data_IF_025530342829
#
_entry.id   IF_025530342829
#
_cell.length_a   1.000
_cell.length_b   1.000
_cell.length_c   1.000
_cell.angle_alpha   90.00
_cell.angle_beta   90.00
_cell.angle_gamma   90.00
#
_symmetry.space_group_name_H-M   'P 1'
#
loop_
_entity.id
_entity.type
_entity.pdbx_description
1 polymer ?
#
# COMPACT_ATOMS: atom_id res chain seq x y z
N UNK A 1 1.40 -11.16 26.98
CA UNK A 1 0.59 -12.50 28.26
C UNK A 1 -0.46 -12.81 28.04
N UNK A 2 -0.79 -14.08 27.26
CA UNK A 2 -2.35 -14.61 27.65
C UNK A 2 -2.78 -14.72 28.50
N UNK A 3 -3.42 -14.07 29.43
CA UNK A 3 -4.01 -14.38 30.15
C UNK A 3 -5.06 -15.76 30.43
N UNK A 4 -4.98 -16.82 31.19
CA UNK A 4 -5.42 -18.14 31.05
C UNK A 4 -6.66 -17.50 31.29
N UNK A 5 -7.60 -17.80 30.22
CA UNK A 5 -9.56 -17.54 30.06
C UNK A 5 -10.01 -18.28 29.57
N UNK A 6 -9.79 -18.76 28.46
CA UNK A 6 -10.05 -19.44 27.51
C UNK A 6 -10.68 -21.32 27.38
N UNK A 7 -9.72 -21.86 28.50
CA UNK A 7 -9.86 -23.20 28.50
C UNK A 7 -11.69 -23.38 29.48
N UNK A 8 -12.64 -23.26 28.25
CA UNK A 8 -13.78 -23.57 28.38
C UNK A 8 -14.85 -23.19 27.64
N UNK A 9 -14.76 -22.25 26.60
CA UNK A 9 -15.78 -21.84 25.54
C UNK A 9 -16.53 -22.66 25.15
N UNK A 10 -17.99 -22.42 24.88
CA UNK A 10 -18.62 -23.40 23.64
C UNK A 10 -18.21 -23.62 22.67
N UNK A 11 -18.09 -24.52 21.88
CA UNK A 11 -18.04 -24.10 20.57
C UNK A 11 -19.00 -22.42 19.90
N UNK A 12 -20.56 -22.84 20.43
CA UNK A 12 -21.67 -21.50 19.78
C UNK A 12 -20.94 -20.25 20.52
N UNK A 13 -20.02 -20.21 21.27
CA UNK A 13 -19.67 -19.18 22.12
C UNK A 13 -18.22 -18.43 21.25
N UNK A 14 -17.39 -19.62 20.50
CA UNK A 14 -16.65 -19.12 19.56
C UNK A 14 -17.47 -18.82 17.94
N UNK A 15 -18.40 -19.52 17.61
CA UNK A 15 -18.74 -19.11 16.42
C UNK A 15 -19.46 -17.71 16.58
N UNK A 16 -20.11 -17.71 17.59
CA UNK A 16 -20.85 -16.05 17.68
C UNK A 16 -19.90 -15.20 18.57
N UNK A 17 -18.57 -15.49 18.67
CA UNK A 17 -17.55 -14.21 18.93
C UNK A 17 -17.72 -13.02 18.32
N UNK A 18 -17.42 -13.20 16.46
CA UNK A 18 -16.93 -12.84 15.72
C UNK A 18 -18.00 -10.88 15.44
N UNK A 19 -19.30 -11.54 15.90
CA UNK A 19 -21.04 -10.68 15.97
C UNK A 19 -20.24 -9.40 17.07
N UNK A 20 -19.44 -9.85 18.08
CA UNK A 20 -19.43 -8.86 19.32
C UNK A 20 -18.09 -8.12 19.14
N UNK A 21 -17.11 -8.88 18.34
CA UNK A 21 -15.65 -8.37 18.02
C UNK A 21 -15.74 -7.06 17.19
N UNK A 22 -15.21 -6.09 17.36
CA UNK A 22 -14.53 -4.96 16.45
C UNK A 22 -13.45 -5.15 15.82
N UNK A 23 -13.35 -5.69 14.66
CA UNK A 23 -12.17 -6.14 14.27
C UNK A 23 -11.75 -4.58 13.36
N UNK A 24 -10.94 -4.66 12.93
CA UNK A 24 -10.05 -3.48 12.05
C UNK A 24 -8.92 -3.80 11.20
N UNK A 25 -8.87 -3.68 9.92
CA UNK A 25 -7.51 -3.79 9.29
C UNK A 25 -6.61 -2.65 9.77
N UNK A 26 -5.44 -2.80 10.00
CA UNK A 26 -4.40 -2.21 10.19
C UNK A 26 -3.33 -1.97 9.27
N UNK A 27 -2.72 -3.00 8.96
CA UNK A 27 -1.94 -2.40 8.11
C UNK A 27 -1.41 -3.70 6.99
N UNK A 28 -0.58 -3.48 5.91
CA UNK A 28 -0.25 -3.90 4.90
C UNK A 28 1.04 -4.24 5.21
N UNK A 29 1.61 -5.24 5.23
CA UNK A 29 3.46 -5.73 5.34
C UNK A 29 3.73 -6.24 3.99
N UNK A 30 4.52 -5.37 3.34
CA UNK A 30 5.69 -5.82 2.53
C UNK A 30 7.33 -5.45 2.20
N UNK A 31 7.66 -6.43 1.69
CA UNK A 31 9.51 -5.66 2.00
C UNK A 31 9.64 -4.41 0.19
N UNK A 32 10.63 -3.90 0.60
CA UNK A 32 11.51 -2.94 -0.11
C UNK A 32 12.65 -3.07 -0.32
N UNK A 33 13.02 -2.71 -2.14
CA UNK A 33 14.67 -2.59 -2.18
C UNK A 33 15.67 -1.21 -1.82
N UNK A 34 15.15 -0.17 -1.66
CA UNK A 34 15.06 1.14 -1.19
C UNK A 34 14.19 1.70 -0.42
N UNK A 35 14.17 2.05 0.74
CA UNK A 35 13.04 2.84 1.61
C UNK A 35 12.66 4.22 1.66
N UNK A 36 13.86 4.64 1.49
CA UNK A 36 14.15 6.01 0.84
C UNK A 36 13.51 6.50 -0.26
N UNK A 37 13.45 5.88 -1.43
CA UNK A 37 12.93 5.87 -2.98
C UNK A 37 11.46 5.94 -2.32
N UNK A 38 11.07 4.42 -1.70
CA UNK A 38 9.78 4.06 -1.33
C UNK A 38 8.79 5.34 -1.03
N UNK A 39 9.35 5.34 0.24
CA UNK A 39 9.02 6.95 0.66
C UNK A 39 8.55 8.25 0.02
N UNK A 40 9.76 8.39 -1.11
CA UNK A 40 9.53 9.46 -1.38
C UNK A 40 8.74 9.23 -2.32
N UNK A 41 8.31 8.15 -3.03
CA UNK A 41 7.24 7.93 -4.35
C UNK A 41 5.85 7.58 -3.42
N UNK A 42 5.48 7.42 -2.55
CA UNK A 42 4.79 7.62 -1.62
C UNK A 42 4.18 8.79 -0.99
N UNK A 43 5.04 9.55 -0.46
CA UNK A 43 4.64 11.12 -0.15
C UNK A 43 3.82 11.62 -1.56
N UNK A 44 5.24 11.63 -2.47
CA UNK A 44 5.29 12.80 -3.71
C UNK A 44 4.47 12.52 -4.57
N UNK A 45 4.36 11.21 -4.69
CA UNK A 45 3.36 10.65 -6.32
C UNK A 45 2.06 10.45 -5.84
N UNK A 46 1.02 9.91 -4.36
CA UNK A 46 0.43 9.73 -3.67
C UNK A 46 -0.28 10.35 -2.84
N UNK A 47 0.49 11.34 -2.41
CA UNK A 47 0.08 12.37 -0.92
C UNK A 47 0.18 11.68 0.36
N UNK A 48 0.65 10.58 0.79
CA UNK A 48 0.63 9.70 1.73
C UNK A 48 1.88 10.47 3.27
N UNK A 49 1.60 10.44 4.04
CA UNK A 49 2.15 11.07 4.88
C UNK A 49 3.16 9.65 5.41
N UNK A 50 4.26 9.63 5.90
CA UNK A 50 5.04 9.05 6.78
C UNK A 50 4.56 9.25 8.41
N UNK A 51 4.42 8.29 8.80
CA UNK A 51 3.59 8.12 10.02
C UNK A 51 4.74 7.59 11.33
N UNK A 52 5.75 6.88 11.01
CA UNK A 52 6.77 6.51 11.47
C UNK A 52 7.57 5.46 10.99
N UNK A 53 9.22 6.17 11.20
CA UNK A 53 10.51 5.04 10.74
C UNK A 53 10.96 4.39 12.16
N UNK A 54 10.93 3.60 12.13
CA UNK A 54 11.55 2.45 13.19
C UNK A 54 12.97 1.68 12.51
N UNK A 55 13.69 2.06 12.39
CA UNK A 55 15.35 1.40 12.53
C UNK A 55 15.48 -0.18 14.01
N UNK A 56 15.92 -1.11 13.45
CA UNK A 56 16.57 -2.38 14.09
C UNK A 56 17.51 -2.76 13.70
N UNK A 57 18.47 -2.01 13.93
CA UNK A 57 20.00 -2.69 13.52
C UNK A 57 20.04 -4.37 13.92
N UNK A 58 19.93 -4.71 14.73
CA UNK A 58 20.11 -5.81 15.54
C UNK A 58 19.60 -7.00 15.08
N UNK A 59 18.69 -6.79 14.00
CA UNK A 59 18.04 -7.27 12.99
C UNK A 59 18.42 -7.26 11.75
N UNK A 60 18.66 -5.80 11.21
CA UNK A 60 19.45 -5.91 10.19
C UNK A 60 17.75 -5.39 9.14
N UNK A 61 16.88 -4.19 9.40
CA UNK A 61 16.08 -4.16 8.83
C UNK A 61 15.76 -2.63 9.54
N UNK A 62 15.10 -1.67 8.77
CA UNK A 62 14.43 -0.68 8.97
C UNK A 62 13.11 -0.88 8.65
N UNK A 63 11.51 -0.50 9.80
CA UNK A 63 10.10 -0.31 9.14
C UNK A 63 10.07 0.73 8.81
N UNK A 64 8.94 1.21 7.26
CA UNK A 64 8.48 2.28 7.60
C UNK A 64 6.93 2.17 7.25
N UNK A 65 5.94 3.64 8.39
CA UNK A 65 4.29 3.45 8.40
C UNK A 65 4.21 4.22 7.38
N UNK A 66 3.34 4.11 5.97
CA UNK A 66 3.01 5.03 5.42
C UNK A 66 1.21 5.03 5.59
N UNK A 67 0.52 6.20 5.56
CA UNK A 67 -0.81 6.53 5.27
C UNK A 67 -1.48 7.72 5.20
N UNK A 68 -2.84 7.98 4.97
CA UNK A 68 -3.62 9.17 4.83
C UNK A 68 -3.98 9.75 6.24
N UNK A 69 -3.36 9.29 7.50
CA UNK A 69 -4.27 9.27 8.74
C UNK A 69 -3.32 8.63 9.51
N UNK A 70 -3.51 8.84 10.92
CA UNK A 70 -2.62 7.76 12.18
C UNK A 70 -3.16 6.62 12.03
N UNK A 71 -2.53 5.93 13.03
CA UNK A 71 -2.47 4.09 12.74
C UNK A 71 -3.69 3.94 13.51
N UNK A 72 -4.17 4.45 14.33
CA UNK A 72 -5.19 3.89 15.35
C UNK A 72 -6.69 4.11 14.63
N UNK A 73 -6.68 5.00 14.19
CA UNK A 73 -7.98 5.12 13.17
C UNK A 73 -8.13 4.55 10.85
N UNK A 74 -6.65 4.08 10.74
CA UNK A 74 -6.99 4.59 9.66
C UNK A 74 -5.86 2.96 9.08
N UNK A 75 -5.77 2.52 7.69
CA UNK A 75 -4.88 1.44 7.12
C UNK A 75 -3.73 1.90 6.91
N UNK A 76 -2.59 1.16 7.25
CA UNK A 76 -1.28 2.11 6.68
C UNK A 76 -0.57 0.29 5.74
N UNK A 77 0.23 1.20 5.45
CA UNK A 77 1.68 0.54 4.93
C UNK A 77 2.72 0.31 5.45
N UNK A 78 3.15 -1.18 6.12
CA UNK A 78 4.23 -1.41 6.86
C UNK A 78 5.48 -1.64 5.74
N UNK A 79 6.08 -0.88 5.34
CA UNK A 79 7.41 -1.07 4.50
C UNK A 79 8.64 -2.06 5.56
N UNK A 80 9.35 -2.54 4.77
CA UNK A 80 10.24 -3.27 5.86
C UNK A 80 11.61 -3.50 4.20
N UNK A 81 12.23 -2.82 4.84
CA UNK A 81 14.23 -2.94 4.24
C UNK A 81 14.80 -3.51 4.81
N UNK A 82 15.27 -4.97 4.66
CA UNK A 82 16.34 -5.61 5.10
C UNK A 82 17.93 -5.18 4.34
N UNK A 83 18.46 -5.47 5.35
CA UNK A 83 19.70 -4.25 4.59
C UNK A 83 20.74 -4.85 3.65
N UNK A 84 20.75 -4.28 2.56
CA UNK A 84 21.57 -5.25 1.63
C UNK A 84 20.96 -6.10 0.54
N UNK A 85 19.58 -5.43 1.15
CA UNK A 85 18.17 -6.57 -0.21
C UNK A 85 17.74 -5.34 -1.00
N UNK A 86 17.65 -5.48 -2.09
CA UNK A 86 17.71 -4.58 -3.34
C UNK A 86 16.23 -4.92 -4.03
N UNK A 87 16.23 -6.20 -3.64
CA UNK A 87 15.14 -6.74 -4.80
C UNK A 87 14.36 -7.69 -4.11
N UNK A 88 12.75 -7.97 -4.51
CA UNK A 88 11.95 -8.82 -4.32
C UNK A 88 11.03 -9.65 -5.46
N UNK A 89 10.92 -10.70 -5.39
CA UNK A 89 10.10 -11.25 -6.61
C UNK A 89 8.70 -11.07 -5.80
N UNK A 90 7.48 -10.09 -6.67
CA UNK A 90 6.21 -9.90 -6.08
C UNK A 90 5.56 -11.54 -5.90
N UNK A 91 5.86 -12.44 -7.48
CA UNK A 91 5.33 -13.38 -7.55
C UNK A 91 4.23 -13.26 -8.74
N UNK A 92 3.28 -14.40 -9.00
CA UNK A 92 1.73 -14.28 -9.67
C UNK A 92 0.50 -13.87 -8.75
N UNK A 93 0.70 -14.30 -7.45
CA UNK A 93 -0.07 -13.71 -6.73
C UNK A 93 -1.01 -12.32 -6.08
N UNK A 94 0.07 -11.98 -6.41
CA UNK A 94 -0.47 -10.61 -5.33
C UNK A 94 -0.64 -9.66 -6.90
N UNK A 95 -2.22 -8.57 -6.12
CA UNK A 95 -2.97 -8.03 -7.00
C UNK A 95 -2.63 -6.81 -7.61
N UNK A 96 -2.64 -6.15 -6.56
CA UNK A 96 -2.34 -4.71 -6.31
C UNK A 96 -3.37 -3.87 -5.04
N UNK A 97 -2.38 -2.84 -4.68
CA UNK A 97 -2.91 -1.98 -3.41
C UNK A 97 -4.10 -0.93 -3.91
N UNK A 98 -5.11 -0.31 -3.88
CA UNK A 98 -6.01 0.43 -4.24
C UNK A 98 -5.92 2.41 -3.35
N UNK A 99 -6.31 3.01 -4.04
CA UNK A 99 -6.49 4.56 -3.34
C UNK A 99 -7.37 5.39 -3.88
N UNK A 100 -8.22 5.36 -3.01
CA UNK A 100 -9.68 6.24 -3.34
C UNK A 100 -9.23 7.73 -3.23
N UNK A 101 -9.28 8.19 -4.25
CA UNK A 101 -9.57 9.66 -4.89
C UNK A 101 -10.89 10.31 -5.42
N UNK A 102 -11.21 11.61 -5.27
CA UNK A 102 -12.32 12.47 -5.76
C UNK A 102 -11.72 12.91 -6.84
N UNK A 103 -10.50 13.22 -7.51
CA UNK A 103 -10.14 12.95 -9.18
C UNK A 103 -8.98 12.17 -9.39
N UNK A 104 -8.89 11.34 -9.83
CA UNK A 104 -8.14 10.63 -10.38
C UNK A 104 -7.03 11.26 -11.55
N UNK A 105 -7.92 12.07 -11.95
CA UNK A 105 -7.14 12.78 -13.22
C UNK A 105 -5.96 13.56 -13.55
N UNK A 106 -6.19 14.29 -11.81
CA UNK A 106 -5.29 15.21 -11.42
C UNK A 106 -4.09 14.48 -10.86
N UNK A 107 -4.26 13.13 -10.07
CA UNK A 107 -3.26 12.70 -9.82
C UNK A 107 -2.19 11.71 -10.88
N UNK A 108 -2.65 11.00 -11.92
CA UNK A 108 -2.54 11.37 -13.25
C UNK A 108 -1.75 12.13 -14.04
N UNK A 109 -2.44 13.11 -13.69
CA UNK A 109 -1.31 14.73 -14.46
C UNK A 109 0.63 14.17 -13.43
N UNK A 110 -0.32 14.48 -12.05
CA UNK A 110 0.98 14.74 -11.25
C UNK A 110 1.90 13.42 -11.43
N UNK A 111 1.53 12.49 -11.90
CA UNK A 111 2.39 11.66 -11.94
C UNK A 111 3.12 11.76 -13.43
N UNK A 112 2.53 11.86 -14.32
CA UNK A 112 3.47 11.99 -15.80
C UNK A 112 4.35 13.46 -15.67
N UNK A 113 3.94 14.13 -14.92
CA UNK A 113 4.60 15.37 -14.09
C UNK A 113 6.20 14.91 -13.37
N UNK A 114 5.49 13.89 -12.92
CA UNK A 114 6.97 13.46 -11.92
C UNK A 114 7.87 12.32 -11.95
N UNK A 115 7.43 12.03 -13.92
CA UNK A 115 8.14 11.08 -15.04
C UNK A 115 7.84 9.55 -13.93
N UNK A 116 7.17 9.57 -13.25
CA UNK A 116 7.18 8.10 -12.64
C UNK A 116 6.64 6.68 -12.79
N UNK A 117 5.57 7.03 -13.99
CA UNK A 117 5.09 6.26 -14.84
C UNK A 117 5.41 5.76 -16.31
N UNK A 118 5.69 4.49 -16.93
CA UNK A 118 5.77 4.79 -18.16
C UNK A 118 4.83 5.11 -19.22
N UNK A 119 4.86 5.56 -20.37
CA UNK A 119 4.18 6.51 -21.04
C UNK A 119 3.34 5.29 -21.69
N UNK A 120 3.29 4.22 -21.93
CA UNK A 120 2.18 3.43 -22.33
C UNK A 120 1.28 2.66 -21.68
N UNK A 121 1.73 2.74 -19.83
CA UNK A 121 0.55 2.42 -18.84
C UNK A 121 0.12 3.84 -18.78
N UNK A 122 0.47 4.77 -19.25
CA UNK A 122 -0.45 5.72 -19.46
C UNK A 122 -1.50 6.29 -20.84
N UNK A 123 -1.11 6.21 -21.86
CA UNK A 123 -1.81 5.84 -22.99
C UNK A 123 -3.56 5.00 -22.55
N UNK A 124 -3.10 3.87 -22.26
CA UNK A 124 -4.08 2.92 -22.01
C UNK A 124 -5.00 3.52 -20.48
N UNK A 125 -4.25 4.27 -19.39
CA UNK A 125 -5.41 4.67 -18.76
C UNK A 125 -6.37 6.21 -19.21
N UNK A 126 -5.45 6.36 -20.07
CA UNK A 126 -6.23 7.92 -21.43
C UNK A 126 -7.02 7.64 -22.09
N UNK A 127 -7.11 6.33 -22.68
CA UNK A 127 -8.06 5.77 -23.79
C UNK A 127 -9.06 5.28 -22.38
N UNK A 128 -8.83 4.24 -21.23
CA UNK A 128 -10.24 4.46 -20.41
C UNK A 128 -10.94 5.53 -19.97
N UNK A 129 -10.46 6.67 -19.65
CA UNK A 129 -11.14 7.55 -19.30
C UNK A 129 -11.83 8.55 -20.23
N UNK A 130 -11.19 8.38 -21.55
CA UNK A 130 -12.49 8.90 -22.64
C UNK A 130 -13.49 7.96 -22.97
N UNK A 131 -13.13 6.51 -22.55
CA UNK A 131 -13.89 5.44 -23.14
C UNK A 131 -15.18 5.30 -22.38
N UNK A 132 -16.29 6.09 -22.61
CA UNK A 132 -17.84 5.20 -22.21
C UNK A 132 -18.50 6.22 -20.40
N UNK A 133 -19.63 6.13 -20.46
CA UNK A 133 -20.67 6.36 -19.53
C UNK A 133 -20.68 5.67 -18.51
N UNK A 134 -19.55 3.78 -18.87
CA UNK A 134 -19.70 2.93 -17.76
C UNK A 134 -18.96 3.39 -16.91
N UNK A 135 -18.15 4.21 -16.76
CA UNK A 135 -16.66 4.66 -15.76
C UNK A 135 -16.98 4.95 -14.83
N UNK A 136 -18.15 5.67 -14.37
CA UNK A 136 -18.39 6.18 -13.09
C UNK A 136 -18.50 5.95 -12.04
N UNK A 137 -18.64 4.59 -12.05
CA UNK A 137 -18.87 3.80 -10.85
C UNK A 137 -17.27 3.63 -10.44
N UNK A 138 -16.15 4.19 -11.22
CA UNK A 138 -14.71 3.39 -10.71
C UNK A 138 -13.84 4.80 -11.05
N UNK A 139 -13.92 5.59 -11.50
CA UNK A 139 -14.01 7.09 -11.17
C UNK A 139 -12.92 7.45 -9.85
N UNK A 140 -13.03 6.75 -8.91
CA UNK A 140 -12.51 6.78 -7.35
C UNK A 140 -11.22 5.97 -7.16
N UNK A 141 -10.98 4.79 -8.17
CA UNK A 141 -9.67 3.82 -7.56
C UNK A 141 -8.86 4.38 -9.04
N UNK A 142 -7.60 4.46 -7.47
CA UNK A 142 -5.82 4.63 -8.37
C UNK A 142 -5.40 2.66 -8.38
N UNK A 143 -5.06 2.21 -9.49
CA UNK A 143 -4.53 0.71 -8.93
C UNK A 143 -3.22 1.18 -8.88
N UNK A 144 -3.22 0.16 -7.98
CA UNK A 144 -1.66 0.78 -7.60
C UNK A 144 -0.45 -0.68 -7.84
N UNK A 145 -0.57 -1.14 -9.33
CA UNK A 145 -0.25 -2.62 -9.89
C UNK A 145 1.41 -2.13 -10.29
N UNK A 146 1.78 -1.36 -11.03
CA UNK A 146 2.60 -1.20 -11.79
C UNK A 146 3.95 -0.11 -10.44
N UNK A 147 3.51 0.82 -9.25
CA UNK A 147 4.32 1.27 -8.56
C UNK A 147 4.78 0.44 -8.00
N UNK A 148 4.02 -0.64 -7.68
CA UNK A 148 5.02 -2.35 -6.54
C UNK A 148 6.03 -2.50 -7.50
N UNK A 149 5.97 -2.93 -8.23
CA UNK A 149 6.98 -3.21 -9.39
C UNK A 149 8.29 -1.80 -8.90
N UNK A 150 7.52 -0.61 -9.16
CA UNK A 150 8.87 0.26 -9.01
C UNK A 150 9.70 0.55 -7.23
N UNK A 151 9.15 -0.33 -6.67
CA UNK A 151 9.45 0.01 -5.23
C UNK A 151 9.81 -0.75 -4.91
N UNK A 152 9.70 -1.70 -5.76
CA UNK A 152 10.53 -3.73 -5.19
C UNK A 152 12.01 -3.59 -5.97
N UNK A 153 12.23 -2.93 -7.04
CA UNK A 153 13.45 -3.15 -7.13
C UNK A 153 14.47 -1.39 -7.36
N UNK A 154 15.73 -1.66 -7.32
CA UNK A 154 16.14 -0.01 -7.38
C UNK A 154 16.23 0.09 -8.89
N UNK A 155 15.80 -0.12 -10.02
CA UNK A 155 15.61 0.35 -11.51
C UNK A 155 14.39 1.34 -11.64
N UNK A 156 15.21 2.22 -12.28
CA UNK A 156 14.30 3.11 -13.64
C UNK A 156 14.46 4.62 -12.77
N UNK A 157 13.45 5.11 -13.43
CA UNK A 157 13.36 6.63 -12.73
C UNK A 157 12.51 6.84 -11.72
N UNK A 158 12.95 7.97 -10.75
CA UNK A 158 11.86 8.27 -9.84
C UNK A 158 10.66 9.11 -9.79
#
# INVERSE_FOLDING_TARGET
MATGSDAGKSAEAVLEWPKQDKKRMLHAVYRVGDLDRTIKCYTECFGMKLLRKRDVPEEKYTNAFLGYGPEDTNFALELTYNYGVDKYDIGAGFGHFAIANEDVCIVYLQHLTLHVTDPWACLMLWMQCRCTSCLRQLNHLIVVRSLVNLVLSREGPL
#
